data_IF_750310909558
#
_entry.id   IF_750310909558
#
_cell.length_a   1.000
_cell.length_b   1.000
_cell.length_c   1.000
_cell.angle_alpha   90.00
_cell.angle_beta   90.00
_cell.angle_gamma   90.00
#
_symmetry.space_group_name_H-M   'P 1'
#
loop_
_entity.id
_entity.type
_entity.pdbx_description
1 polymer ?
#
# COMPACT_ATOMS: atom_id res chain seq x y z
N UNK A 1 30.90 9.33 -1.41
CA UNK A 1 29.60 8.38 -1.50
C UNK A 1 29.17 7.48 -0.58
N UNK A 2 30.31 6.59 0.07
CA UNK A 2 29.99 5.30 1.23
C UNK A 2 29.35 5.96 2.31
N UNK A 3 29.01 7.60 2.88
CA UNK A 3 28.66 8.18 3.74
C UNK A 3 26.79 8.61 3.09
N UNK A 4 26.79 8.81 2.04
CA UNK A 4 25.35 8.80 1.44
C UNK A 4 24.48 7.55 0.66
N UNK A 5 25.67 6.45 0.95
CA UNK A 5 25.03 5.02 0.68
C UNK A 5 24.20 4.29 2.29
N UNK A 6 24.91 4.87 2.92
CA UNK A 6 24.74 4.43 4.22
C UNK A 6 23.50 4.96 4.72
N UNK A 7 23.82 5.84 4.88
CA UNK A 7 22.33 6.98 5.37
C UNK A 7 21.40 7.03 4.49
N UNK A 8 21.39 6.55 2.92
CA UNK A 8 20.13 6.19 2.50
C UNK A 8 19.66 4.68 2.85
N UNK A 9 20.51 3.81 3.36
CA UNK A 9 20.32 2.70 3.39
C UNK A 9 19.19 2.53 5.33
N UNK A 10 19.66 3.28 5.71
CA UNK A 10 19.17 3.46 7.38
C UNK A 10 17.93 4.47 7.41
N UNK A 11 18.00 5.26 6.88
CA UNK A 11 16.49 6.20 6.23
C UNK A 11 15.53 5.16 5.75
N UNK A 12 15.77 3.42 4.97
CA UNK A 12 14.81 2.62 4.56
C UNK A 12 14.73 1.82 5.43
N UNK A 13 15.11 1.54 6.99
CA UNK A 13 14.61 0.41 8.00
C UNK A 13 13.15 0.96 8.32
N UNK A 14 12.40 0.16 8.81
CA UNK A 14 11.25 0.26 9.11
C UNK A 14 11.52 1.16 10.79
N UNK A 15 12.62 0.85 11.76
CA UNK A 15 12.61 1.66 12.66
C UNK A 15 12.70 3.01 11.87
N UNK A 16 13.19 3.35 11.35
CA UNK A 16 13.43 5.10 10.75
C UNK A 16 12.33 5.63 10.20
N UNK A 17 11.24 5.02 10.02
CA UNK A 17 9.87 5.45 10.15
C UNK A 17 9.25 5.52 10.47
N UNK A 18 9.59 4.65 11.74
CA UNK A 18 9.07 4.70 13.12
C UNK A 18 8.96 6.39 13.82
N UNK A 19 10.29 6.64 13.44
CA UNK A 19 11.08 8.06 14.13
C UNK A 19 10.11 9.19 13.93
N UNK A 20 9.29 9.07 13.10
CA UNK A 20 8.70 9.60 12.30
C UNK A 20 7.10 9.98 12.84
N UNK A 21 6.81 8.61 11.94
CA UNK A 21 4.94 7.73 12.35
C UNK A 21 5.17 7.75 13.77
N UNK A 22 5.30 8.19 15.06
CA UNK A 22 4.58 8.55 16.21
C UNK A 22 3.66 7.33 16.33
N UNK A 23 3.16 7.18 16.03
CA UNK A 23 1.63 6.92 16.11
C UNK A 23 1.33 5.39 16.24
N UNK A 24 0.95 4.81 17.30
CA UNK A 24 0.64 3.71 17.64
C UNK A 24 -0.03 2.84 16.49
N UNK A 25 -1.11 3.51 16.38
CA UNK A 25 -1.81 2.40 15.04
C UNK A 25 -0.74 2.22 13.79
N UNK A 26 -0.24 2.68 13.52
CA UNK A 26 0.44 2.38 12.06
C UNK A 26 1.22 1.35 12.42
N UNK A 27 2.17 1.14 13.48
CA UNK A 27 2.52 0.17 13.83
C UNK A 27 2.22 -1.18 13.90
N UNK A 28 0.99 -1.00 14.59
CA UNK A 28 0.33 -2.45 15.51
C UNK A 28 -0.47 -2.52 14.24
N UNK A 29 -0.84 -2.01 13.11
CA UNK A 29 -2.09 -2.95 12.15
C UNK A 29 -0.82 -2.63 11.11
N UNK A 30 0.36 -2.48 11.19
CA UNK A 30 1.13 -2.87 10.04
C UNK A 30 1.62 -4.33 10.55
N UNK A 31 2.07 -4.52 11.75
CA UNK A 31 2.30 -6.20 12.39
C UNK A 31 1.09 -7.06 12.50
N UNK A 32 -0.34 -6.59 12.31
CA UNK A 32 -0.95 -7.54 12.08
C UNK A 32 -1.58 -7.85 10.44
N UNK A 33 -0.69 -6.88 9.81
CA UNK A 33 -1.20 -7.39 8.34
C UNK A 33 -0.73 -8.77 7.63
N UNK A 34 -1.44 -9.32 6.78
CA UNK A 34 -1.15 -10.66 5.98
C UNK A 34 0.95 -10.11 5.55
N UNK A 35 0.68 -8.82 5.25
CA UNK A 35 2.72 -8.71 4.58
C UNK A 35 3.65 -9.04 6.17
N UNK A 36 3.20 -9.13 7.17
CA UNK A 36 3.76 -9.09 8.64
C UNK A 36 3.37 -10.31 9.05
N UNK A 37 1.94 -10.30 9.23
CA UNK A 37 1.86 -11.56 9.79
C UNK A 37 1.06 -13.10 9.59
N UNK A 38 2.15 -13.58 8.37
CA UNK A 38 1.69 -14.98 7.57
C UNK A 38 2.56 -16.27 7.71
N UNK A 39 2.59 -16.98 7.41
CA UNK A 39 3.08 -18.35 7.61
C UNK A 39 4.13 -18.82 6.91
N UNK A 40 4.64 -17.58 6.02
CA UNK A 40 5.54 -18.03 5.41
C UNK A 40 6.92 -17.46 5.93
N UNK A 41 6.73 -16.66 7.45
CA UNK A 41 7.65 -15.60 7.78
C UNK A 41 8.40 -14.53 7.17
N UNK A 42 8.05 -14.32 5.52
CA UNK A 42 8.24 -13.19 5.03
C UNK A 42 7.74 -12.19 5.75
N UNK A 43 8.74 -10.92 5.61
CA UNK A 43 7.79 -9.37 6.44
C UNK A 43 7.92 -8.52 5.17
N UNK A 44 7.38 -7.68 4.54
CA UNK A 44 7.54 -7.04 3.92
C UNK A 44 7.73 -5.35 4.61
N UNK A 45 8.89 -4.75 4.30
CA UNK A 45 8.92 -3.43 4.94
C UNK A 45 8.25 -2.45 4.59
N UNK A 46 7.87 -1.26 5.08
CA UNK A 46 7.43 -0.52 4.71
C UNK A 46 7.92 0.30 3.42
N UNK A 47 9.25 0.76 2.92
CA UNK A 47 10.31 1.07 1.68
C UNK A 47 9.11 0.33 0.55
N UNK A 48 9.19 -1.29 0.84
CA UNK A 48 8.57 -2.02 -0.22
C UNK A 48 7.07 -1.26 -0.80
N UNK A 49 5.82 -1.42 0.19
CA UNK A 49 4.75 -0.55 -0.35
C UNK A 49 4.62 0.75 -0.71
N UNK A 50 5.29 1.71 0.18
CA UNK A 50 5.62 3.41 -0.07
C UNK A 50 6.32 3.20 -0.96
N UNK A 51 7.62 2.89 -1.33
CA UNK A 51 8.43 4.07 -2.33
C UNK A 51 8.18 2.96 -3.87
N UNK A 52 8.45 3.41 -4.67
CA UNK A 52 8.69 2.78 -6.30
C UNK A 52 9.28 2.07 -6.50
N UNK A 53 9.47 0.83 -7.19
CA UNK A 53 10.62 -0.17 -7.10
C UNK A 53 12.38 0.67 -7.64
N UNK A 54 13.06 -0.05 -6.66
CA UNK A 54 14.68 0.39 -6.78
C UNK A 54 14.82 -0.10 -8.05
N UNK A 55 13.97 -0.77 -9.15
CA UNK A 55 14.79 -0.69 -10.63
C UNK A 55 14.91 0.67 -11.42
N UNK A 56 13.57 1.45 -10.99
CA UNK A 56 13.61 2.46 -11.51
C UNK A 56 14.54 3.81 -10.10
N UNK A 57 15.67 4.21 -10.04
CA UNK A 57 16.48 4.62 -9.27
C UNK A 57 15.78 6.17 -9.47
N UNK A 58 15.87 6.71 -10.21
CA UNK A 58 15.45 8.28 -10.11
C UNK A 58 14.25 8.23 -9.78
N UNK A 59 12.78 7.94 -10.24
CA UNK A 59 11.78 7.62 -9.48
C UNK A 59 11.89 7.35 -8.04
N UNK A 60 12.49 6.07 -7.48
CA UNK A 60 12.52 5.79 -6.25
C UNK A 60 13.14 6.79 -5.24
N UNK A 61 14.64 7.19 -5.80
CA UNK A 61 15.20 8.34 -4.93
C UNK A 61 14.23 9.76 -4.70
N UNK A 62 13.59 9.95 -5.95
CA UNK A 62 13.16 11.37 -5.79
C UNK A 62 11.68 11.02 -4.79
N UNK A 63 10.78 10.32 -5.09
CA UNK A 63 10.00 10.19 -4.50
C UNK A 63 10.31 9.55 -2.72
N UNK A 64 11.61 9.13 -2.43
CA UNK A 64 12.02 8.93 -1.02
C UNK A 64 12.19 10.38 -0.75
N UNK A 65 13.01 11.19 -1.00
CA UNK A 65 13.34 12.56 -1.00
C UNK A 65 12.02 13.55 -0.58
N UNK A 66 10.83 14.03 -1.59
CA UNK A 66 9.72 14.23 -1.44
C UNK A 66 8.66 13.51 0.15
N UNK A 67 8.87 12.51 -0.04
CA UNK A 67 8.01 11.79 0.79
C UNK A 67 8.13 12.04 2.31
N UNK A 68 10.04 12.17 2.74
CA UNK A 68 10.98 11.82 3.64
C UNK A 68 11.00 13.60 4.04
N UNK A 69 10.94 14.78 3.10
CA UNK A 69 10.87 16.38 3.35
C UNK A 69 9.42 16.22 4.16
N UNK A 70 8.42 15.96 3.73
CA UNK A 70 7.50 16.19 4.19
C UNK A 70 7.09 15.41 5.29
N UNK A 71 6.95 14.24 6.12
CA UNK A 71 7.58 13.99 6.72
C UNK A 71 8.34 14.24 8.31
N UNK A 72 9.26 14.57 7.80
CA UNK A 72 9.97 15.48 8.72
C UNK A 72 9.11 17.29 9.14
N UNK A 73 8.77 17.81 7.66
CA UNK A 73 7.85 18.90 8.22
C UNK A 73 6.98 18.77 8.88
N UNK A 74 5.96 17.87 8.50
CA UNK A 74 4.90 17.37 9.23
C UNK A 74 5.29 17.02 11.25
N UNK A 75 5.55 15.99 11.22
CA UNK A 75 6.94 16.02 12.69
C UNK A 75 7.11 17.30 13.45
N UNK A 76 7.97 18.24 12.71
CA UNK A 76 8.12 19.60 13.49
C UNK A 76 6.77 20.57 13.93
N UNK A 77 6.18 20.23 13.30
CA UNK A 77 4.83 21.76 12.92
C UNK A 77 3.63 20.90 13.48
N UNK A 78 3.44 19.39 13.29
CA UNK A 78 1.95 19.02 14.03
C UNK A 78 1.84 18.22 15.35
N UNK A 79 1.17 17.98 15.95
CA UNK A 79 1.31 17.41 16.90
C UNK A 79 0.25 15.77 16.36
N UNK A 80 0.85 14.45 16.94
CA UNK A 80 -0.14 13.42 16.62
C UNK A 80 -1.60 13.60 16.61
N UNK A 81 -2.22 14.23 17.46
CA UNK A 81 -3.62 14.48 17.67
C UNK A 81 -3.96 15.20 16.68
N UNK A 82 -3.35 16.19 15.91
CA UNK A 82 -3.89 16.72 14.95
C UNK A 82 -4.44 15.98 13.56
N UNK A 83 -3.84 14.63 13.88
CA UNK A 83 -4.02 13.47 12.08
C UNK A 83 -5.34 12.73 12.44
N UNK A 84 -5.80 13.23 12.04
CA UNK A 84 -7.80 11.72 11.62
C UNK A 84 -7.21 10.79 10.79
N UNK A 85 -6.70 9.68 11.61
CA UNK A 85 -6.51 8.80 11.45
C UNK A 85 -6.82 7.78 10.29
N UNK A 86 -8.20 8.01 10.76
CA UNK A 86 -9.29 7.18 9.71
C UNK A 86 -9.67 7.57 8.78
N UNK A 87 -9.64 8.74 8.44
CA UNK A 87 -9.33 9.68 7.05
C UNK A 87 -8.33 9.14 6.21
N UNK A 88 -7.28 9.31 6.91
CA UNK A 88 -6.11 9.01 5.99
C UNK A 88 -5.86 7.33 5.59
N UNK A 89 -6.73 6.19 6.80
CA UNK A 89 -6.80 4.94 5.91
C UNK A 89 -7.79 4.72 4.73
N UNK A 90 -8.44 5.74 4.36
CA UNK A 90 -9.67 5.83 2.92
C UNK A 90 -8.51 5.83 2.41
N UNK A 91 -9.34 5.02 1.03
CA UNK A 91 -8.67 4.71 -0.73
C UNK A 91 -8.39 6.16 -1.13
N UNK A 92 -9.07 7.18 -0.93
CA UNK A 92 -9.19 8.25 -1.57
C UNK A 92 -7.55 8.84 -1.12
N UNK A 93 -7.15 8.23 -0.05
CA UNK A 93 -6.06 8.96 0.93
C UNK A 93 -4.79 8.16 0.20
N UNK A 94 -5.23 6.50 0.98
CA UNK A 94 -4.44 5.68 0.30
C UNK A 94 -3.56 5.49 -1.27
N UNK A 95 -4.39 6.15 -1.92
CA UNK A 95 -3.81 5.54 -3.68
C UNK A 95 -2.90 6.49 -3.87
N UNK A 96 -2.91 8.02 -3.27
CA UNK A 96 -2.25 8.89 -3.32
C UNK A 96 -0.17 8.45 -2.72
N UNK A 97 -0.40 7.40 -1.94
CA UNK A 97 0.99 7.20 -1.29
C UNK A 97 1.39 5.71 -1.80
N UNK A 98 0.99 4.99 -2.44
CA UNK A 98 0.94 3.37 -2.77
C UNK A 98 1.15 3.09 -4.07
N UNK A 99 2.17 3.08 -4.46
CA UNK A 99 2.41 3.04 -6.02
C UNK A 99 2.13 1.77 -6.42
N UNK A 100 0.94 1.66 -7.38
CA UNK A 100 0.87 0.22 -7.83
C UNK A 100 2.18 -0.77 -8.01
N UNK A 101 2.60 0.19 -8.58
CA UNK A 101 4.12 -0.70 -9.57
C UNK A 101 5.03 -1.85 -8.05
N UNK A 102 4.91 -0.88 -6.65
CA UNK A 102 5.24 -1.75 -5.46
C UNK A 102 4.75 -3.05 -5.61
N UNK A 103 3.16 -3.10 -5.56
CA UNK A 103 2.89 -4.18 -5.17
C UNK A 103 2.87 -5.83 -6.26
N UNK A 104 3.19 -5.10 -7.72
CA UNK A 104 3.78 -5.84 -9.08
C UNK A 104 5.23 -6.48 -8.63
N UNK A 105 5.86 -6.06 -8.18
CA UNK A 105 7.15 -6.00 -8.04
C UNK A 105 7.21 -7.24 -7.42
N UNK A 106 6.60 -8.03 -6.22
CA UNK A 106 6.31 -9.20 -5.75
C UNK A 106 5.27 -10.02 -6.34
N UNK A 107 3.92 -9.22 -6.39
CA UNK A 107 2.76 -9.98 -7.01
C UNK A 107 2.57 -10.31 -8.99
N UNK A 108 3.66 -10.37 -9.19
CA UNK A 108 4.08 -10.72 -10.52
C UNK A 108 2.40 -11.58 -11.36
N UNK A 109 2.20 -13.08 -10.54
CA UNK A 109 1.11 -13.67 -10.97
C UNK A 109 -0.15 -13.49 -10.34
N UNK A 110 -1.24 -13.09 -10.68
CA UNK A 110 -2.32 -12.64 -10.42
C UNK A 110 -3.37 -13.57 -10.29
N UNK A 111 -2.93 -14.77 -11.09
CA UNK A 111 -3.64 -16.10 -10.46
C UNK A 111 -3.09 -17.22 -10.74
N UNK A 112 -2.31 -17.26 -9.32
CA UNK A 112 -2.23 -18.15 -8.20
C UNK A 112 -2.74 -19.48 -7.99
N UNK A 113 -1.68 -20.45 -8.31
CA UNK A 113 -2.77 -21.83 -7.31
C UNK A 113 -3.47 -21.60 -6.12
N UNK A 114 -4.67 -21.96 -6.00
CA UNK A 114 -5.94 -22.19 -5.06
C UNK A 114 -6.62 -20.49 -4.48
N UNK A 115 -6.42 -19.61 -5.61
CA UNK A 115 -7.41 -18.55 -5.89
C UNK A 115 -8.95 -19.03 -6.12
N UNK A 116 -9.64 -18.25 -5.25
CA UNK A 116 -11.10 -18.22 -5.69
C UNK A 116 -11.64 -18.01 -7.10
N UNK A 117 -12.47 -18.69 -7.42
CA UNK A 117 -13.46 -18.27 -8.37
C UNK A 117 -13.73 -16.40 -8.57
N UNK A 118 -14.02 -15.71 -7.45
CA UNK A 118 -14.39 -14.46 -7.02
C UNK A 118 -12.98 -13.76 -7.40
N UNK A 119 -12.42 -14.29 -6.56
CA UNK A 119 -10.29 -13.20 -7.33
C UNK A 119 -10.29 -13.84 -8.95
N UNK A 120 -10.71 -14.68 -9.19
CA UNK A 120 -10.14 -15.06 -10.67
C UNK A 120 -10.90 -13.62 -11.22
N UNK A 121 -12.49 -13.89 -11.20
CA UNK A 121 -13.07 -12.74 -11.97
C UNK A 121 -12.30 -11.74 -11.38
N UNK A 122 -12.55 -11.13 -10.43
CA UNK A 122 -11.97 -10.01 -9.73
C UNK A 122 -10.49 -9.23 -10.77
N UNK A 123 -9.63 -10.09 -10.85
CA UNK A 123 -8.36 -9.99 -11.19
C UNK A 123 -8.72 -9.84 -12.77
N UNK A 124 -9.25 -10.41 -13.81
CA UNK A 124 -9.71 -11.07 -14.99
C UNK A 124 -9.94 -9.11 -15.39
N UNK A 125 -11.50 -8.52 -14.36
CA UNK A 125 -11.74 -7.61 -14.28
C UNK A 125 -10.98 -6.31 -14.18
N UNK A 126 -9.75 -6.41 -13.41
CA UNK A 126 -8.98 -5.72 -13.09
C UNK A 126 -8.10 -5.06 -14.49
N UNK A 127 -7.67 -6.39 -15.24
CA UNK A 127 -6.76 -6.66 -15.79
C UNK A 127 -7.21 -6.06 -17.29
N UNK A 128 -8.63 -6.27 -17.38
CA UNK A 128 -9.29 -5.39 -18.53
C UNK A 128 -9.35 -4.08 -18.69
N UNK A 129 -9.45 -3.63 -17.14
CA UNK A 129 -9.93 -2.54 -16.87
C UNK A 129 -8.95 -1.08 -16.20
N UNK A 130 -8.08 -1.57 -15.59
CA UNK A 130 -7.04 -0.84 -15.04
C UNK A 130 -6.20 0.17 -15.42
N UNK A 131 -6.15 0.24 -16.91
CA UNK A 131 -5.80 1.64 -17.88
C UNK A 131 -7.22 2.55 -18.36
N UNK A 132 -8.30 1.86 -18.43
CA UNK A 132 -9.69 2.60 -18.47
C UNK A 132 -10.06 3.74 -17.08
N UNK A 133 -9.91 2.96 -16.14
CA UNK A 133 -10.81 3.27 -14.27
C UNK A 133 -9.65 3.54 -13.77
N UNK A 134 -8.50 3.97 -14.17
CA UNK A 134 -7.02 3.98 -13.22
C UNK A 134 -7.36 3.01 -11.63
N UNK A 135 -7.47 1.79 -12.15
CA UNK A 135 -7.42 0.86 -11.05
C UNK A 135 -6.07 0.85 -10.63
N UNK A 136 -5.92 0.74 -8.88
CA UNK A 136 -5.09 0.20 -7.91
C UNK A 136 -5.32 -0.75 -7.86
N UNK A 137 -4.18 -1.97 -7.40
CA UNK A 137 -3.90 -3.11 -6.32
C UNK A 137 -4.77 -2.97 -5.22
N UNK A 138 -4.72 -1.70 -4.49
CA UNK A 138 -5.26 -1.34 -3.09
C UNK A 138 -6.38 -0.72 -3.47
N UNK A 139 -7.24 -0.42 -4.33
CA UNK A 139 -8.73 0.19 -4.73
C UNK A 139 -9.40 -1.16 -4.05
N UNK A 140 -8.77 -2.44 -4.06
CA UNK A 140 -9.45 -3.87 -3.48
C UNK A 140 -8.87 -4.26 -2.07
N UNK A 141 -7.16 -4.16 -2.03
CA UNK A 141 -6.72 -4.40 -1.17
C UNK A 141 -5.79 -3.36 -0.29
N UNK A 142 -6.91 -2.09 0.43
CA UNK A 142 -6.99 -1.38 1.17
C UNK A 142 -6.15 -1.83 2.48
N UNK A 143 -6.75 -3.20 3.24
CA UNK A 143 -5.98 -3.39 3.98
C UNK A 143 -4.88 -4.37 3.98
N UNK A 144 -3.94 -4.37 3.26
CA UNK A 144 -2.80 -5.07 2.61
C UNK A 144 -1.95 -4.83 3.23
N UNK A 145 -1.63 -3.45 3.50
CA UNK A 145 -0.14 -3.63 4.50
C UNK A 145 -0.45 -3.07 6.21
N UNK A 146 -2.07 -2.14 6.43
CA UNK A 146 -2.41 -2.19 7.64
C UNK A 146 -3.52 -2.72 7.69
N UNK A 147 -3.34 -3.73 8.74
CA UNK A 147 -5.01 -4.46 9.20
C UNK A 147 -6.03 -3.44 9.81
N UNK A 148 -7.12 -3.24 9.10
CA UNK A 148 -8.68 -2.96 9.53
C UNK A 148 -9.90 -3.54 9.88
N UNK A 149 -9.88 -3.83 11.33
CA UNK A 149 -11.49 -5.01 11.37
C UNK A 149 -12.35 -4.54 11.18
N UNK A 150 -12.68 -3.06 10.63
CA UNK A 150 -13.91 -2.44 10.39
C UNK A 150 -13.75 -2.46 8.29
N UNK A 151 -12.75 -2.85 7.82
CA UNK A 151 -12.88 -3.15 6.12
C UNK A 151 -12.99 -4.43 5.55
N UNK A 152 -14.48 -4.40 5.14
CA UNK A 152 -15.21 -5.17 4.20
C UNK A 152 -14.53 -5.45 2.96
N UNK A 153 -13.57 -6.25 2.74
CA UNK A 153 -13.00 -6.58 0.99
C UNK A 153 -14.52 -6.48 0.05
N UNK A 154 -15.28 -7.51 0.38
CA UNK A 154 -16.09 -8.02 -0.32
C UNK A 154 -16.90 -6.94 -0.95
N UNK A 155 -17.17 -6.01 -0.33
CA UNK A 155 -18.02 -4.91 -0.72
C UNK A 155 -17.62 -3.95 -1.70
N UNK A 156 -15.69 -3.41 -1.62
CA UNK A 156 -15.19 -2.83 -2.62
C UNK A 156 -15.76 -3.19 -3.85
N UNK A 157 -14.86 -4.45 -3.93
CA UNK A 157 -14.66 -4.68 -5.09
C UNK A 157 -16.13 -5.48 -5.87
N UNK A 158 -16.35 -6.51 -5.01
CA UNK A 158 -17.95 -6.58 -6.10
C UNK A 158 -18.56 -5.59 -6.51
N UNK A 159 -18.40 -4.39 -5.73
CA UNK A 159 -19.11 -2.79 -6.37
C UNK A 159 -18.90 -2.82 -8.00
N UNK A 160 -16.85 -3.12 -8.35
CA UNK A 160 -16.57 -2.68 -9.51
C UNK A 160 -17.42 -4.04 -9.98
N UNK A 161 -17.27 -5.46 -9.55
CA UNK A 161 -17.29 -6.47 -10.56
C UNK A 161 -18.77 -7.17 -10.83
N UNK A 162 -19.43 -7.10 -9.97
CA UNK A 162 -21.18 -7.36 -10.20
C UNK A 162 -21.40 -6.08 -11.62
N UNK A 163 -22.26 -7.78 -12.31
CA UNK A 163 -23.17 -6.81 -13.20
C UNK A 163 -23.91 -5.81 -13.05
N UNK A 164 -23.54 -4.83 -13.83
CA UNK A 164 -25.07 -3.46 -13.71
C UNK A 164 -26.18 -4.65 -13.83
N UNK A 165 -27.17 -3.52 -12.79
CA UNK A 165 -28.72 -4.15 -13.19
C UNK A 165 -29.06 -3.82 -14.57
N UNK A 166 -28.73 -3.19 -15.67
CA UNK A 166 -28.46 -3.06 -17.12
C UNK A 166 -28.15 -4.32 -17.95
N UNK A 167 -27.45 -5.18 -17.24
CA UNK A 167 -26.37 -5.93 -18.11
C UNK A 167 -26.75 -7.40 -18.38
N UNK A 168 -27.77 -7.50 -17.12
CA UNK A 168 -28.91 -8.78 -16.29
C UNK A 168 -29.74 -9.04 -17.45
N UNK A 169 -30.18 -8.05 -18.58
CA UNK A 169 -31.11 -8.80 -19.32
C UNK A 169 -30.56 -9.42 -20.32
#
# INVERSE_FOLDING_TARGET
MIALYKTSVYFSTDESCMMCHVHPHVENSWKLSKHVNNGSGVKTHCVACHLPPQTNTWKHYSAKAKLGMKDVWSYLTKDSADFNWETKSELEHAVKYIPNESCKECHQNLFPEGITDDGVTAHLYYDENEKKLDLQCISCHLDAGHYNPNYNHSKICLLYTSPSPRDRQ
#
